data_IF_418319494470
#
_entry.id   IF_418319494470
#
_cell.length_a   1.000
_cell.length_b   1.000
_cell.length_c   1.000
_cell.angle_alpha   90.00
_cell.angle_beta   90.00
_cell.angle_gamma   90.00
#
_symmetry.space_group_name_H-M   'P 1'
#
loop_
_entity.id
_entity.type
_entity.pdbx_description
1 polymer ?
#
# COMPACT_ATOMS: atom_id res chain seq x y z
N UNK A 1 26.74 -1.70 -5.23
CA UNK A 1 27.20 -2.27 -3.86
C UNK A 1 25.38 -2.06 -3.20
N UNK A 2 24.88 -2.88 -2.27
CA UNK A 2 23.56 -3.23 -1.63
C UNK A 2 23.44 -2.00 -0.92
N UNK A 3 22.52 -1.63 -0.46
CA UNK A 3 22.21 -0.19 0.40
C UNK A 3 20.77 -0.98 1.37
N UNK A 4 20.87 -0.71 2.39
CA UNK A 4 19.64 -1.12 3.04
C UNK A 4 18.75 0.27 3.82
N UNK A 5 18.00 1.01 3.78
CA UNK A 5 17.07 1.83 4.63
C UNK A 5 15.77 1.10 5.04
N UNK A 6 15.59 2.11 5.92
CA UNK A 6 14.17 1.82 6.41
C UNK A 6 13.56 3.20 6.02
N UNK A 7 11.91 3.40 5.43
CA UNK A 7 11.20 4.47 5.19
C UNK A 7 9.80 4.41 5.70
N UNK A 8 9.09 5.23 6.39
CA UNK A 8 7.64 5.57 6.76
C UNK A 8 7.04 5.68 5.09
N UNK A 9 5.80 4.82 4.67
CA UNK A 9 5.05 5.37 3.64
C UNK A 9 3.44 5.59 3.99
N UNK A 10 3.01 6.83 3.52
CA UNK A 10 1.27 6.90 3.93
C UNK A 10 0.87 5.82 2.68
N UNK A 11 -0.09 5.13 2.97
CA UNK A 11 -0.82 4.58 2.19
C UNK A 11 -2.45 4.96 2.61
N UNK A 12 -3.68 4.48 1.75
CA UNK A 12 -4.87 4.44 1.68
C UNK A 12 -5.65 3.15 0.92
N UNK A 13 -6.50 2.35 1.73
CA UNK A 13 -7.05 1.48 0.97
C UNK A 13 -8.67 0.98 1.25
N UNK A 14 -9.09 0.67 0.61
CA UNK A 14 -10.72 1.09 0.51
C UNK A 14 -11.56 -0.71 0.41
N UNK A 15 -12.45 -1.20 0.45
CA UNK A 15 -12.91 -2.17 0.47
C UNK A 15 -14.32 -2.29 1.26
N UNK A 16 -15.13 -3.73 0.82
CA UNK A 16 -16.28 -3.88 1.60
C UNK A 16 -16.39 -4.75 2.53
N UNK A 17 -15.34 -5.01 2.75
CA UNK A 17 -14.67 -5.47 4.01
C UNK A 17 -13.64 -5.31 4.67
N UNK A 18 -13.13 -4.93 6.38
CA UNK A 18 -12.16 -4.53 7.08
C UNK A 18 -11.14 -5.14 6.43
N UNK A 19 -10.86 -6.44 6.29
CA UNK A 19 -9.41 -7.61 5.86
C UNK A 19 -9.34 -7.11 4.72
N UNK A 20 -10.46 -6.60 3.43
CA UNK A 20 -10.04 -6.28 1.95
C UNK A 20 -9.74 -4.71 2.03
N UNK A 21 -10.04 -3.89 2.30
CA UNK A 21 -9.43 -2.22 2.85
C UNK A 21 -7.97 -2.42 3.69
N UNK A 22 -7.50 -3.20 4.17
CA UNK A 22 -6.61 -3.64 4.34
C UNK A 22 -5.36 -4.12 3.76
N UNK A 23 -5.90 -5.54 2.82
CA UNK A 23 -5.00 -5.72 1.99
C UNK A 23 -5.04 -4.86 0.81
N UNK A 24 -5.89 -3.88 0.32
CA UNK A 24 -5.69 -3.08 -0.85
C UNK A 24 -4.92 -1.83 -0.32
N UNK A 25 -5.02 -1.28 0.96
CA UNK A 25 -3.41 -0.63 1.65
C UNK A 25 -2.36 -0.76 1.30
N UNK A 26 -2.00 -2.46 1.72
CA UNK A 26 -0.82 -3.07 1.88
C UNK A 26 -0.04 -3.14 0.25
N UNK A 27 -1.24 -3.32 -0.90
CA UNK A 27 -0.80 -3.42 -2.23
C UNK A 27 -0.16 -2.56 -2.35
N UNK A 28 -0.41 -1.37 -1.59
CA UNK A 28 -0.16 0.30 -2.67
C UNK A 28 1.32 0.41 -1.80
N UNK A 29 2.17 -0.29 -1.06
CA UNK A 29 3.22 0.43 -0.13
C UNK A 29 4.42 0.03 -1.38
N UNK A 30 4.23 -1.47 -1.90
CA UNK A 30 5.36 -1.23 -3.14
C UNK A 30 5.59 0.18 -3.70
N UNK A 31 4.45 0.04 -4.41
CA UNK A 31 4.31 1.38 -5.39
C UNK A 31 4.93 3.20 -4.79
N UNK A 32 4.33 2.92 -3.61
CA UNK A 32 4.76 4.40 -2.54
C UNK A 32 6.24 4.48 -2.39
N UNK A 33 6.67 3.23 -2.05
CA UNK A 33 8.00 3.36 -2.02
C UNK A 33 9.06 3.44 -3.29
N UNK A 34 8.74 3.00 -4.13
CA UNK A 34 8.98 2.86 -5.63
C UNK A 34 9.13 4.30 -6.02
N UNK A 35 7.88 4.99 -5.57
CA UNK A 35 8.11 6.88 -5.86
C UNK A 35 8.88 7.38 -4.80
N UNK A 36 9.13 7.16 -3.75
CA UNK A 36 10.24 7.57 -2.61
C UNK A 36 11.60 7.69 -3.27
N UNK A 37 12.34 6.58 -3.73
CA UNK A 37 13.66 6.11 -4.44
C UNK A 37 13.65 5.72 -5.64
N UNK A 38 14.35 6.44 -6.17
CA UNK A 38 15.42 5.94 -7.50
C UNK A 38 16.38 4.88 -7.73
N UNK A 39 16.21 3.86 -6.95
CA UNK A 39 16.91 3.02 -6.91
C UNK A 39 16.26 1.74 -7.00
N UNK A 40 16.86 0.33 -7.59
CA UNK A 40 16.12 -0.69 -8.02
C UNK A 40 15.65 -1.54 -6.98
N UNK A 41 14.53 -1.93 -6.40
CA UNK A 41 13.99 -2.41 -5.13
C UNK A 41 14.14 -4.17 -5.33
N UNK A 42 15.09 -4.41 -4.09
CA UNK A 42 15.19 -5.70 -4.74
C UNK A 42 14.32 -6.74 -3.30
N UNK A 43 14.13 -6.09 -2.31
CA UNK A 43 13.44 -6.51 -0.84
C UNK A 43 12.23 -5.48 -0.02
N UNK A 44 11.53 -5.27 0.10
CA UNK A 44 10.46 -4.53 0.73
C UNK A 44 9.80 -5.47 1.85
N UNK A 45 10.21 -5.28 3.02
CA UNK A 45 9.83 -5.95 4.22
C UNK A 45 9.07 -5.12 5.20
N UNK A 46 7.60 -4.75 5.71
CA UNK A 46 6.89 -3.96 6.28
C UNK A 46 7.42 -4.69 7.81
N UNK A 47 7.88 -3.66 8.45
CA UNK A 47 8.42 -3.82 10.09
C UNK A 47 7.21 -3.53 10.91
N UNK A 48 6.32 -2.61 10.72
CA UNK A 48 5.22 -2.06 11.55
C UNK A 48 4.23 -1.45 10.42
N UNK A 49 3.32 -1.54 11.43
CA UNK A 49 1.92 -0.41 10.34
C UNK A 49 0.72 0.08 11.79
N UNK A 50 0.80 1.40 11.39
CA UNK A 50 0.02 2.47 12.14
C UNK A 50 -1.06 2.55 11.85
N UNK A 51 -2.51 2.26 12.18
CA UNK A 51 -3.29 2.51 11.42
C UNK A 51 -4.11 4.32 11.95
N UNK A 52 -3.71 5.47 10.85
CA UNK A 52 -4.05 6.42 11.19
C UNK A 52 -5.55 7.03 11.02
N UNK A 53 -6.20 6.44 10.60
CA UNK A 53 -7.46 6.40 10.04
C UNK A 53 -8.21 5.32 9.68
N UNK A 54 -9.11 5.17 10.13
CA UNK A 54 -10.16 3.56 10.44
C UNK A 54 -11.93 4.53 9.93
N UNK A 55 -12.55 4.54 8.65
CA UNK A 55 -13.99 4.72 8.57
C UNK A 55 -14.51 3.87 7.85
N UNK A 56 -15.74 3.18 8.41
CA UNK A 56 -16.48 2.89 8.19
C UNK A 56 -17.83 3.65 7.47
N UNK A 57 -18.31 3.22 6.04
CA UNK A 57 -19.37 4.01 5.74
C UNK A 57 -20.41 3.26 5.40
N UNK A 58 -21.74 3.58 5.74
CA UNK A 58 -22.83 2.05 5.45
C UNK A 58 -24.18 3.25 4.78
N UNK A 59 -24.03 2.43 3.51
CA UNK A 59 -25.11 3.28 2.75
C UNK A 59 -26.44 2.49 2.43
N UNK A 60 -27.50 3.04 2.61
CA UNK A 60 -28.73 2.16 2.16
C UNK A 60 -29.30 2.54 0.90
N UNK A 61 -29.39 1.27 0.26
CA UNK A 61 -29.68 1.60 -1.44
C UNK A 61 -31.04 0.98 -1.72
N UNK A 62 -31.79 1.90 -1.84
CA UNK A 62 -33.52 1.26 -2.17
C UNK A 62 -33.38 0.19 -3.67
N UNK A 63 -33.27 -0.70 -3.28
CA UNK A 63 -33.37 -1.43 -5.22
C UNK A 63 -35.46 -1.88 -5.31
N UNK A 64 -35.94 -1.25 -6.38
CA UNK A 64 -36.91 -1.63 -7.17
C UNK A 64 -38.09 -2.18 -5.80
N UNK A 65 -38.82 -0.94 -5.33
CA UNK A 65 -40.25 -1.04 -4.36
C UNK A 65 -40.20 -1.85 -2.89
N UNK A 66 -39.73 -1.26 -2.21
CA UNK A 66 -40.08 -1.18 -0.69
C UNK A 66 -39.16 -2.57 -0.14
N UNK A 67 -38.99 -3.52 -0.77
CA UNK A 67 -38.51 -5.10 -0.89
C UNK A 67 -37.26 -5.20 -0.61
N UNK A 68 -36.59 -4.77 -1.66
CA UNK A 68 -34.82 -5.09 -1.16
C UNK A 68 -33.96 -3.75 -1.08
N UNK A 69 -34.22 -3.47 0.35
CA UNK A 69 -33.21 -2.54 1.58
C UNK A 69 -32.17 -3.27 1.38
N UNK A 70 -31.02 -3.09 0.34
CA UNK A 70 -29.91 -3.51 0.79
C UNK A 70 -28.45 -2.52 1.70
N UNK A 71 -27.99 -2.92 2.78
CA UNK A 71 -27.16 -2.27 3.51
C UNK A 71 -25.72 -2.45 2.54
N UNK A 72 -24.87 -1.68 1.99
CA UNK A 72 -23.74 -1.52 1.78
C UNK A 72 -22.76 -1.04 2.91
N UNK A 73 -21.61 -1.75 3.20
CA UNK A 73 -21.17 -1.37 3.49
C UNK A 73 -19.89 -1.14 2.73
N UNK A 74 -18.95 0.10 3.04
CA UNK A 74 -17.60 0.40 2.72
C UNK A 74 -16.70 0.70 3.44
N UNK A 75 -15.40 0.44 3.81
CA UNK A 75 -14.20 0.39 4.78
C UNK A 75 -13.60 0.44 4.02
N UNK A 76 -13.21 2.45 4.99
CA UNK A 76 -11.80 2.83 4.01
C UNK A 76 -10.18 2.90 5.29
N UNK A 77 -9.25 2.66 5.03
CA UNK A 77 -8.39 2.92 6.00
C UNK A 77 -6.75 3.90 5.22
N UNK A 78 -6.60 4.44 6.35
CA UNK A 78 -5.23 5.14 5.43
C UNK A 78 -3.94 4.38 7.13
N UNK A 79 -3.23 3.88 6.66
CA UNK A 79 -2.02 3.58 6.95
C UNK A 79 -0.58 4.11 6.80
N UNK A 80 0.02 4.30 8.66
CA UNK A 80 1.74 4.24 8.27
C UNK A 80 2.37 3.00 7.96
N UNK A 81 2.62 2.86 6.82
CA UNK A 81 3.96 1.36 6.75
C UNK A 81 5.51 1.37 7.04
N UNK A 82 5.91 1.07 8.06
CA UNK A 82 7.54 1.28 8.11
C UNK A 82 7.73 0.09 7.60
N UNK A 83 8.73 0.58 6.33
CA UNK A 83 9.47 -0.60 5.47
C UNK A 83 10.43 -0.60 5.50
N UNK A 84 11.24 -1.86 6.16
CA UNK A 84 12.71 -2.12 5.61
C UNK A 84 12.91 -2.52 3.45
N UNK A 85 14.03 -1.24 3.12
CA UNK A 85 14.03 -1.46 1.88
C UNK A 85 15.24 -2.32 1.38
N UNK A 86 16.00 -3.13 0.82
CA UNK A 86 17.03 -3.09 0.55
C UNK A 86 17.11 -2.99 -1.53
N UNK A 87 17.72 -1.75 -1.79
CA UNK A 87 17.82 -1.75 -2.92
C UNK A 87 19.28 -1.74 -3.67
N UNK A 88 19.23 -1.49 -4.91
CA UNK A 88 20.38 -1.71 -6.08
C UNK A 88 20.83 -0.23 -6.23
N UNK A 89 22.31 0.07 -5.36
CA UNK A 89 22.82 1.63 -6.44
C UNK A 89 23.03 0.82 -7.96
N UNK A 90 22.75 1.66 -8.67
CA UNK A 90 22.88 1.79 -9.92
C UNK A 90 24.01 2.49 -10.69
N UNK A 91 24.34 3.46 -9.59
CA UNK A 91 25.56 4.11 -9.82
C UNK A 91 27.47 3.57 -9.68
N UNK A 92 26.69 2.73 -9.15
CA UNK A 92 27.92 1.82 -8.10
C UNK A 92 28.06 0.16 -9.21
N UNK A 93 27.27 0.21 -10.22
CA UNK A 93 28.10 -0.95 -11.71
C UNK A 93 27.95 -0.56 -12.94
N UNK A 94 28.98 -1.17 -12.76
CA UNK A 94 30.03 -1.01 -13.97
C UNK A 94 29.35 -1.58 -15.10
N UNK A 95 29.05 -1.00 -16.46
CA UNK A 95 28.52 -1.67 -17.33
C UNK A 95 29.91 -1.81 -18.62
N UNK A 96 29.89 -2.88 -18.56
CA UNK A 96 31.43 -3.32 -19.86
C UNK A 96 30.89 -3.56 -21.17
N UNK A 97 30.91 -2.95 -22.23
CA UNK A 97 31.21 -3.07 -23.59
C UNK A 97 31.82 -4.02 -24.00
N UNK A 98 30.57 -5.26 -24.14
CA UNK A 98 31.59 -6.10 -25.01
C UNK A 98 31.04 -5.55 -27.30
N UNK A 99 32.62 -5.67 -27.10
CA UNK A 99 32.58 -5.43 -29.04
C UNK A 99 32.36 -6.88 -29.46
#
# INVERSE_FOLDING_TARGET
>A
MKEQFTTTVRVKGKGEAKARAFADALSHVQAAVMKASPHILLRIEPQDVEVIHAREAVRKEAFLFFFLRRERRTFSVELDVTVSVTALNLDKVEFVTSQ
#
